data_IF_056022868774
#
_entry.id   IF_056022868774
#
_cell.length_a   1.000
_cell.length_b   1.000
_cell.length_c   1.000
_cell.angle_alpha   90.00
_cell.angle_beta   90.00
_cell.angle_gamma   90.00
#
_symmetry.space_group_name_H-M   'P 1'
#
loop_
_entity.id
_entity.type
_entity.pdbx_description
1 polymer ?
#
# COMPACT_ATOMS: atom_id res chain seq x y z
N UNK A 1 34.28 0.64 -18.40
CA UNK A 1 33.85 -0.83 -17.21
C UNK A 1 33.39 -2.13 -17.76
N UNK A 2 34.37 -3.11 -17.43
CA UNK A 2 34.03 -4.32 -17.61
C UNK A 2 33.18 -4.82 -16.29
N UNK A 3 31.86 -5.02 -16.61
CA UNK A 3 30.95 -5.76 -15.64
C UNK A 3 31.58 -7.32 -15.15
N UNK A 4 32.48 -7.29 -14.17
CA UNK A 4 32.70 -9.15 -13.74
C UNK A 4 31.45 -9.71 -13.94
N UNK A 5 30.37 -10.41 -14.17
CA UNK A 5 29.73 -11.28 -13.83
C UNK A 5 30.34 -12.42 -13.15
N UNK A 6 30.42 -12.53 -11.86
CA UNK A 6 31.15 -13.56 -11.17
C UNK A 6 30.31 -15.36 -11.35
N UNK A 7 30.68 -16.03 -11.85
CA UNK A 7 29.84 -17.20 -12.32
C UNK A 7 29.51 -17.53 -10.79
N UNK A 8 27.89 -17.69 -10.52
CA UNK A 8 27.50 -18.55 -9.35
C UNK A 8 27.70 -19.70 -9.67
N UNK A 9 28.32 -20.42 -10.12
CA UNK A 9 28.27 -21.88 -10.19
C UNK A 9 28.69 -22.50 -9.21
N UNK A 10 28.50 -22.37 -7.94
CA UNK A 10 28.35 -23.01 -6.68
C UNK A 10 27.09 -23.24 -5.94
N UNK A 11 26.02 -22.87 -6.54
CA UNK A 11 24.87 -22.61 -5.83
C UNK A 11 23.56 -23.26 -6.61
N UNK A 12 23.85 -24.49 -7.24
CA UNK A 12 22.83 -25.06 -7.84
C UNK A 12 22.84 -26.48 -7.23
N UNK A 13 23.89 -26.71 -6.67
CA UNK A 13 24.45 -28.49 -5.93
C UNK A 13 23.62 -28.46 -5.00
N UNK A 14 23.23 -27.64 -4.06
CA UNK A 14 22.73 -27.53 -2.86
C UNK A 14 21.27 -27.56 -2.67
N UNK A 15 20.59 -27.39 -3.86
CA UNK A 15 18.90 -27.23 -3.80
C UNK A 15 19.15 -28.89 -4.06
N UNK A 16 18.57 -29.71 -3.02
CA UNK A 16 17.69 -31.00 -3.40
C UNK A 16 16.78 -31.13 -4.76
N UNK A 17 16.88 -31.57 -5.92
CA UNK A 17 16.29 -31.92 -6.88
C UNK A 17 14.77 -32.21 -6.33
N UNK A 18 13.98 -31.37 -6.04
CA UNK A 18 12.93 -31.67 -5.72
C UNK A 18 11.59 -31.76 -6.79
N UNK A 19 11.07 -33.37 -6.84
CA UNK A 19 10.02 -33.57 -7.86
C UNK A 19 9.22 -32.89 -7.22
N UNK A 20 8.88 -32.12 -8.72
CA UNK A 20 7.48 -30.92 -8.34
C UNK A 20 6.65 -31.98 -8.35
N UNK A 21 5.84 -32.45 -7.46
CA UNK A 21 4.30 -32.81 -7.73
C UNK A 21 3.77 -31.95 -8.81
N UNK A 22 3.08 -32.45 -9.88
CA UNK A 22 2.41 -31.82 -10.18
C UNK A 22 0.73 -31.55 -9.84
N UNK A 23 1.06 -30.54 -9.19
CA UNK A 23 0.11 -30.10 -7.93
C UNK A 23 -0.86 -29.29 -9.36
N UNK A 24 -1.56 -29.11 -9.20
CA UNK A 24 -2.86 -28.15 -9.93
C UNK A 24 -2.65 -26.80 -9.85
N UNK A 25 -2.31 -26.11 -10.63
CA UNK A 25 -2.00 -25.01 -10.53
C UNK A 25 -2.56 -23.56 -9.90
N UNK A 26 -3.60 -24.28 -9.81
CA UNK A 26 -4.52 -23.77 -8.57
C UNK A 26 -4.44 -23.45 -7.18
N UNK A 27 -3.76 -25.18 -7.20
CA UNK A 27 -3.29 -25.44 -5.64
C UNK A 27 -2.43 -24.38 -4.82
N UNK A 28 -1.36 -24.09 -5.80
CA UNK A 28 -0.44 -23.29 -5.33
C UNK A 28 -0.99 -21.93 -4.83
N UNK A 29 -1.64 -21.51 -5.23
CA UNK A 29 -2.63 -20.22 -4.79
C UNK A 29 -3.34 -20.44 -4.12
N UNK A 30 -3.85 -21.86 -3.34
CA UNK A 30 -5.00 -21.99 -1.87
C UNK A 30 -3.93 -21.31 -0.63
N UNK A 31 -5.04 -20.43 0.03
CA UNK A 31 -4.38 -19.84 1.22
C UNK A 31 -4.16 -21.59 2.21
N UNK A 32 -3.53 -21.43 2.99
CA UNK A 32 -3.12 -22.51 3.78
C UNK A 32 -4.66 -22.87 4.53
N UNK A 33 -4.85 -23.75 4.88
CA UNK A 33 -6.33 -24.18 4.83
C UNK A 33 -6.74 -24.18 6.69
N UNK A 34 -5.45 -23.87 7.48
CA UNK A 34 -6.00 -23.96 8.79
C UNK A 34 -4.54 -22.12 9.27
N UNK A 35 -5.19 -21.31 9.02
CA UNK A 35 -4.19 -20.42 9.27
C UNK A 35 -5.30 -19.08 8.99
N UNK A 36 -6.32 -19.09 10.47
CA UNK A 36 -6.90 -17.92 10.27
C UNK A 36 -6.44 -16.79 10.45
N UNK A 37 -5.31 -16.41 11.42
CA UNK A 37 -4.72 -15.41 11.01
C UNK A 37 -3.61 -14.94 9.51
N UNK A 38 -3.20 -15.94 9.09
CA UNK A 38 -3.22 -15.58 7.35
C UNK A 38 -4.56 -14.89 6.48
N UNK A 39 -5.31 -15.18 6.51
CA UNK A 39 -6.84 -14.71 5.50
C UNK A 39 -6.61 -13.46 6.53
N UNK A 40 -6.91 -12.68 7.84
CA UNK A 40 -7.09 -11.36 8.35
C UNK A 40 -5.77 -10.93 7.86
N UNK A 41 -4.74 -11.22 7.37
CA UNK A 41 -3.09 -10.38 6.88
C UNK A 41 -3.26 -9.98 5.69
N UNK A 42 -3.86 -11.12 4.76
CA UNK A 42 -4.53 -11.17 3.56
C UNK A 42 -5.66 -10.07 3.67
N UNK A 43 -6.46 -9.95 4.32
CA UNK A 43 -7.59 -8.87 4.16
C UNK A 43 -6.99 -7.58 4.78
N UNK A 44 -6.65 -7.59 5.29
CA UNK A 44 -5.26 -6.33 5.90
C UNK A 44 -4.87 -5.37 4.72
N UNK A 45 -4.02 -6.32 4.05
CA UNK A 45 -3.04 -5.99 2.95
C UNK A 45 -4.54 -5.42 1.85
N UNK A 46 -5.18 -6.32 1.32
CA UNK A 46 -6.39 -5.84 0.71
C UNK A 46 -6.61 -4.64 0.69
N UNK A 47 -7.07 -4.26 2.26
CA UNK A 47 -7.76 -3.34 1.89
C UNK A 47 -6.54 -1.93 2.26
N UNK A 48 -5.53 -1.62 2.89
CA UNK A 48 -4.69 -1.08 2.66
C UNK A 48 -3.98 -0.77 0.96
N UNK A 49 -4.02 -1.61 -0.19
CA UNK A 49 -4.09 -1.36 -1.26
C UNK A 49 -4.85 -0.77 -1.70
N UNK A 50 -6.41 -0.86 -1.26
CA UNK A 50 -7.51 -0.15 -1.98
C UNK A 50 -7.28 1.39 -1.21
N UNK A 51 -6.99 1.35 -0.26
CA UNK A 51 -7.27 2.82 0.50
C UNK A 51 -5.74 3.52 -0.88
N UNK A 52 -5.28 3.16 -1.36
CA UNK A 52 -4.22 3.67 -2.11
C UNK A 52 -5.09 3.79 -4.06
N UNK A 53 -5.16 2.75 -4.08
CA UNK A 53 -4.97 2.33 -5.72
C UNK A 53 -6.26 3.16 -6.21
N UNK A 54 -7.79 3.11 -5.61
CA UNK A 54 -8.46 4.37 -5.78
C UNK A 54 -7.98 5.70 -5.79
N UNK A 55 -7.29 6.41 -5.25
CA UNK A 55 -7.10 7.70 -5.20
C UNK A 55 -5.98 8.21 -6.77
N UNK A 56 -4.85 6.80 -6.50
CA UNK A 56 -3.91 6.83 -7.62
C UNK A 56 -4.60 7.21 -9.39
N UNK A 57 -5.99 6.06 -9.32
CA UNK A 57 -6.37 6.14 -10.35
C UNK A 57 -6.73 7.04 -11.12
N UNK A 58 -7.84 7.52 -10.00
CA UNK A 58 -8.88 8.84 -9.98
C UNK A 58 -8.29 10.21 -10.06
N UNK A 59 -6.65 10.12 -9.68
CA UNK A 59 -5.99 11.64 -9.12
C UNK A 59 -6.07 12.96 -10.74
N UNK A 60 -6.26 12.24 -11.30
CA UNK A 60 -6.64 13.18 -12.63
C UNK A 60 -7.87 14.20 -12.94
N UNK A 61 -8.73 13.24 -12.32
CA UNK A 61 -10.26 13.53 -11.60
C UNK A 61 -10.69 14.59 -10.46
N UNK A 62 -9.90 14.36 -10.07
CA UNK A 62 -9.73 15.12 -8.88
C UNK A 62 -9.43 16.53 -8.56
N UNK A 63 -7.85 16.27 -9.39
CA UNK A 63 -7.29 17.83 -9.93
C UNK A 63 -7.81 19.19 -10.66
N UNK A 64 -8.97 18.80 -11.24
CA UNK A 64 -9.70 19.95 -11.68
C UNK A 64 -10.45 20.51 -10.42
N UNK A 65 -11.10 19.76 -10.15
CA UNK A 65 -12.05 19.73 -8.95
C UNK A 65 -11.51 20.12 -7.52
N UNK A 66 -10.44 20.33 -7.03
CA UNK A 66 -9.76 20.35 -6.06
C UNK A 66 -9.11 21.51 -6.08
N UNK A 67 -8.13 22.32 -6.95
CA UNK A 67 -7.31 23.14 -7.60
C UNK A 67 -8.58 24.44 -8.42
N UNK A 68 -9.37 23.83 -9.10
CA UNK A 68 -10.29 24.59 -9.79
C UNK A 68 -9.39 24.64 -11.12
N UNK A 69 -10.03 25.56 -12.02
CA UNK A 69 -9.45 25.59 -13.58
C UNK A 69 -8.61 26.63 -13.54
N UNK A 70 -7.35 26.57 -12.78
CA UNK A 70 -6.47 27.63 -12.69
C UNK A 70 -5.58 27.32 -14.10
N UNK A 71 -5.94 28.21 -15.39
CA UNK A 71 -5.36 28.22 -16.24
C UNK A 71 -4.00 29.21 -16.05
N UNK A 72 -3.15 29.14 -14.69
CA UNK A 72 -2.17 30.03 -14.32
C UNK A 72 -1.24 28.80 -14.46
N UNK A 73 -0.06 29.61 -15.30
CA UNK A 73 0.99 28.62 -14.88
C UNK A 73 1.73 27.44 -13.89
N UNK A 74 1.19 26.95 -14.09
CA UNK A 74 1.54 25.57 -12.79
C UNK A 74 2.86 25.10 -12.72
N UNK A 75 3.36 24.83 -11.29
CA UNK A 75 4.76 24.24 -11.07
C UNK A 75 5.52 23.49 -12.04
N UNK A 76 6.62 24.52 -12.96
CA UNK A 76 7.49 23.33 -14.10
C UNK A 76 6.90 23.94 -15.44
N UNK A 77 6.43 24.51 -15.56
CA UNK A 77 5.21 25.14 -16.71
C UNK A 77 4.37 24.41 -17.38
N UNK A 78 3.84 23.18 -16.78
CA UNK A 78 2.75 22.15 -16.74
C UNK A 78 1.43 23.01 -16.13
N UNK A 79 0.20 23.33 -16.75
CA UNK A 79 -0.77 24.04 -16.60
C UNK A 79 -1.57 23.33 -16.55
N UNK A 80 -2.89 23.46 -15.36
CA UNK A 80 -3.81 22.83 -15.06
C UNK A 80 -3.92 21.45 -13.97
N UNK A 81 -4.45 20.59 -14.11
CA UNK A 81 -4.70 19.35 -13.71
C UNK A 81 -3.39 18.55 -13.48
N UNK A 82 -2.57 18.58 -14.71
CA UNK A 82 -1.22 17.69 -14.65
C UNK A 82 -0.06 18.25 -13.32
N UNK A 83 -0.32 19.49 -13.03
CA UNK A 83 0.91 20.22 -12.01
C UNK A 83 0.36 19.87 -10.59
N UNK A 84 -0.93 19.48 -10.26
CA UNK A 84 -1.23 18.41 -9.01
C UNK A 84 -0.97 17.27 -9.15
N UNK A 85 -0.88 16.66 -9.98
CA UNK A 85 -0.25 15.56 -10.30
C UNK A 85 0.76 15.22 -9.83
N UNK A 86 1.53 15.85 -10.72
CA UNK A 86 3.09 15.67 -11.14
C UNK A 86 3.21 16.23 -9.32
N UNK A 87 3.18 16.91 -8.31
CA UNK A 87 2.96 17.51 -7.11
C UNK A 87 2.89 15.91 -6.22
N UNK A 88 1.06 15.45 -6.37
CA UNK A 88 0.97 14.55 -5.67
C UNK A 88 2.20 13.59 -5.61
N UNK A 89 2.76 13.32 -7.18
CA UNK A 89 3.74 11.98 -7.54
C UNK A 89 5.25 12.61 -6.50
N UNK A 90 5.76 13.50 -6.86
CA UNK A 90 7.07 13.47 -6.18
C UNK A 90 6.11 13.95 -4.59
N UNK A 91 5.64 14.46 -3.88
CA UNK A 91 5.08 14.53 -2.60
C UNK A 91 5.02 12.60 -1.99
N UNK A 92 4.69 12.29 -2.76
CA UNK A 92 4.03 10.97 -2.53
C UNK A 92 5.49 10.24 -2.07
N UNK A 93 6.59 9.84 -3.56
CA UNK A 93 7.59 9.32 -3.61
C UNK A 93 8.64 10.29 -2.25
N UNK A 94 8.61 11.26 -1.98
CA UNK A 94 9.12 11.95 -0.97
C UNK A 94 9.38 11.48 0.42
N UNK A 95 7.63 11.49 0.81
CA UNK A 95 7.37 10.80 1.79
C UNK A 95 7.74 9.28 1.76
N UNK A 96 7.69 8.44 0.59
CA UNK A 96 8.05 7.44 0.68
C UNK A 96 9.69 6.74 0.79
N UNK A 97 10.57 7.57 0.55
CA UNK A 97 11.50 7.88 0.25
C UNK A 97 11.88 7.69 1.65
N UNK A 98 11.64 9.10 2.57
CA UNK A 98 11.70 8.97 4.01
C UNK A 98 11.20 8.10 4.86
N UNK A 99 10.03 7.31 4.72
CA UNK A 99 9.59 6.02 5.37
C UNK A 99 10.75 4.94 4.92
N UNK A 100 10.91 4.46 3.91
CA UNK A 100 12.31 3.97 3.49
C UNK A 100 13.55 3.64 4.34
N UNK A 101 14.28 4.94 4.11
CA UNK A 101 15.20 5.38 5.39
C UNK A 101 15.11 4.98 6.36
N UNK A 102 13.89 5.12 6.83
CA UNK A 102 13.44 5.36 8.55
C UNK A 102 12.90 4.27 8.96
N UNK A 103 12.48 3.42 8.26
CA UNK A 103 11.58 1.83 8.59
C UNK A 103 12.57 1.39 9.83
N UNK A 104 13.78 0.92 9.52
CA UNK A 104 14.65 0.03 10.16
C UNK A 104 14.63 0.32 11.49
N UNK A 105 14.60 1.95 11.35
CA UNK A 105 14.90 2.37 13.16
C UNK A 105 13.50 2.85 13.67
N UNK A 106 12.13 2.62 12.77
CA UNK A 106 11.02 2.51 13.19
C UNK A 106 10.22 1.32 13.71
N UNK A 107 10.88 0.28 12.71
CA UNK A 107 10.49 -0.67 13.43
C UNK A 107 11.51 -1.36 14.21
N UNK A 108 12.81 -0.92 14.88
CA UNK A 108 13.43 -1.47 16.17
C UNK A 108 13.10 -0.61 17.18
N UNK A 109 12.60 0.76 17.09
CA UNK A 109 12.00 1.33 18.19
C UNK A 109 10.60 0.91 18.82
N UNK A 110 10.36 -0.04 18.48
CA UNK A 110 8.75 -0.66 18.49
C UNK A 110 9.35 -2.47 18.48
N UNK A 111 8.87 -2.87 19.96
CA UNK A 111 8.42 -4.24 19.81
C UNK A 111 8.27 -5.66 19.61
N UNK A 112 6.83 -4.35 19.02
CA UNK A 112 5.92 -5.38 18.63
C UNK A 112 5.54 -4.35 17.46
N UNK A 113 5.65 -5.00 16.11
CA UNK A 113 5.30 -4.51 14.90
C UNK A 113 4.07 -4.22 14.56
N UNK A 114 3.00 -4.83 15.16
CA UNK A 114 1.58 -4.01 15.24
C UNK A 114 1.44 -2.59 15.43
N UNK A 115 2.29 -2.21 16.57
CA UNK A 115 2.45 -0.78 16.76
C UNK A 115 2.67 0.39 15.62
N UNK A 116 4.08 -0.03 14.98
CA UNK A 116 4.23 1.05 13.54
C UNK A 116 3.07 0.94 12.33
N UNK A 117 2.43 -0.50 12.36
CA UNK A 117 1.68 -0.74 11.38
C UNK A 117 -0.01 0.46 11.42
N UNK A 118 -0.46 0.27 13.09
CA UNK A 118 -1.61 0.89 13.49
C UNK A 118 -1.24 2.15 13.39
N UNK A 119 -0.10 2.86 13.61
CA UNK A 119 0.24 4.24 14.14
C UNK A 119 0.28 4.75 12.28
N UNK A 120 1.16 4.17 11.47
CA UNK A 120 0.66 4.61 10.02
C UNK A 120 -0.26 4.58 9.65
N UNK A 121 -1.15 3.76 9.70
CA UNK A 121 -2.71 3.30 8.99
C UNK A 121 -3.40 4.85 9.72
N UNK A 122 -3.10 5.00 11.27
CA UNK A 122 -3.75 6.22 11.85
C UNK A 122 -3.40 7.46 10.73
N UNK A 123 -1.79 7.66 10.60
CA UNK A 123 -1.59 8.66 9.81
C UNK A 123 -2.11 8.69 8.39
N UNK A 124 -2.44 7.74 7.86
CA UNK A 124 -2.73 7.92 6.39
C UNK A 124 -4.22 8.30 6.69
N UNK A 125 -4.88 8.10 7.29
CA UNK A 125 -6.21 8.16 7.87
C UNK A 125 -6.87 9.85 8.20
N UNK A 126 -5.77 9.92 9.08
CA UNK A 126 -5.21 11.66 9.22
C UNK A 126 -4.70 12.35 7.67
N UNK A 127 -3.95 11.93 7.15
CA UNK A 127 -3.79 12.50 5.68
C UNK A 127 -4.80 12.64 5.02
N UNK A 128 -5.47 11.47 4.77
CA UNK A 128 -6.63 11.41 3.73
C UNK A 128 -8.04 12.19 3.90
N UNK A 129 -8.05 12.76 5.38
CA UNK A 129 -8.84 14.22 5.87
C UNK A 129 -8.54 15.33 5.40
N UNK A 130 -7.41 15.56 5.38
CA UNK A 130 -6.76 16.75 4.86
C UNK A 130 -7.50 17.32 3.73
N UNK A 131 -7.52 16.84 2.48
CA UNK A 131 -8.33 17.55 1.19
C UNK A 131 -9.74 17.63 1.42
N UNK A 132 -10.34 17.09 2.40
CA UNK A 132 -11.96 17.15 3.06
C UNK A 132 -11.89 18.28 3.80
N UNK A 133 -11.16 18.77 4.38
CA UNK A 133 -10.90 19.67 6.07
C UNK A 133 -10.73 20.89 5.19
N UNK A 134 -9.83 21.05 4.78
CA UNK A 134 -8.79 22.36 3.84
C UNK A 134 -9.64 22.87 2.80
N UNK A 135 -9.29 24.61 3.12
CA UNK A 135 -9.69 25.24 1.95
C UNK A 135 -8.80 25.12 0.72
N UNK A 136 -7.67 25.39 1.26
CA UNK A 136 -6.35 25.32 0.16
C UNK A 136 -6.23 23.81 -0.15
N UNK A 137 -6.89 23.66 -1.42
CA UNK A 137 -6.93 22.31 -2.32
C UNK A 137 -5.73 21.44 -3.00
N UNK A 138 -4.83 23.10 -2.90
CA UNK A 138 -3.16 22.40 -3.30
C UNK A 138 -2.57 22.11 -2.45
N UNK A 139 -2.27 23.16 -1.38
CA UNK A 139 -1.50 22.32 -0.17
C UNK A 139 -2.08 21.13 0.64
N UNK A 140 -3.61 21.38 0.94
CA UNK A 140 -4.16 19.46 1.30
C UNK A 140 -3.85 18.43 0.12
N UNK A 141 -3.88 18.71 -0.75
CA UNK A 141 -3.52 17.55 -1.77
C UNK A 141 -1.71 16.93 -1.47
N UNK A 142 -1.21 18.26 -1.34
CA UNK A 142 0.38 17.80 -1.51
C UNK A 142 0.70 17.55 -0.23
N UNK A 143 0.16 17.79 1.10
CA UNK A 143 0.53 17.44 1.94
C UNK A 143 -0.15 15.78 2.30
N UNK A 144 -1.27 15.55 2.04
CA UNK A 144 -1.64 14.46 2.21
C UNK A 144 -0.81 13.59 1.17
N UNK A 145 -0.43 13.74 0.37
CA UNK A 145 0.47 13.15 -0.42
C UNK A 145 1.83 12.84 -0.22
N UNK A 146 2.48 13.37 0.97
CA UNK A 146 4.23 13.26 1.45
C UNK A 146 3.11 12.64 2.06
N UNK A 147 2.32 12.49 3.26
CA UNK A 147 1.92 11.92 4.58
C UNK A 147 1.62 10.72 4.36
N UNK A 148 0.51 10.51 3.04
CA UNK A 148 0.18 9.30 2.83
C UNK A 148 0.99 8.07 2.25
N UNK A 149 2.20 8.63 1.30
CA UNK A 149 3.07 8.13 0.82
C UNK A 149 4.15 7.33 2.13
N UNK A 150 3.93 8.52 2.91
CA UNK A 150 4.97 7.80 4.18
C UNK A 150 4.46 6.51 4.92
N UNK A 151 3.87 7.08 5.29
CA UNK A 151 2.56 6.12 5.90
C UNK A 151 2.40 4.83 5.48
N UNK A 152 2.04 4.75 4.03
CA UNK A 152 1.77 3.82 3.65
C UNK A 152 3.26 2.43 3.19
N UNK A 153 3.74 3.52 3.19
CA UNK A 153 4.99 2.38 3.05
C UNK A 153 5.95 1.83 4.21
N UNK A 154 5.46 2.72 5.58
CA UNK A 154 5.78 2.06 6.75
C UNK A 154 4.70 1.09 7.23
N UNK A 155 3.72 1.65 6.42
CA UNK A 155 2.58 -0.06 6.74
C UNK A 155 2.57 -0.96 6.53
N UNK A 156 3.13 -0.97 5.07
CA UNK A 156 3.32 -1.57 3.95
C UNK A 156 4.77 -2.89 4.67
N UNK A 157 5.76 -1.93 4.79
CA UNK A 157 7.15 -2.63 5.76
C UNK A 157 6.55 -3.13 6.95
N UNK A 158 5.89 -2.87 7.91
CA UNK A 158 5.92 -3.18 9.22
C UNK A 158 4.61 -4.64 8.97
N UNK A 159 3.80 -4.61 8.20
CA UNK A 159 2.73 -5.85 7.94
C UNK A 159 3.48 -6.64 7.15
N UNK A 160 4.22 -6.44 6.07
CA UNK A 160 5.24 -7.71 6.06
C UNK A 160 5.97 -8.41 6.44
N UNK A 161 6.51 -7.29 7.45
CA UNK A 161 7.29 -8.03 8.61
C UNK A 161 6.58 -9.34 9.60
N UNK A 162 5.41 -8.77 10.11
CA UNK A 162 4.42 -9.26 10.47
C UNK A 162 4.12 -10.56 10.28
N UNK A 163 3.75 -10.42 8.55
CA UNK A 163 3.23 -11.71 7.86
C UNK A 163 4.42 -12.78 7.82
N UNK A 164 5.62 -12.31 7.67
CA UNK A 164 6.56 -13.26 7.72
C UNK A 164 7.08 -13.79 8.51
N UNK A 165 6.73 -13.12 10.19
CA UNK A 165 6.94 -13.93 11.41
C UNK A 165 5.89 -14.82 11.67
N UNK A 166 4.49 -14.58 10.94
CA UNK A 166 3.63 -15.64 10.99
C UNK A 166 3.46 -16.96 10.32
N UNK A 167 5.01 -17.29 9.57
CA UNK A 167 4.35 -17.91 8.75
C UNK A 167 5.04 -19.32 9.51
N UNK A 168 4.86 -20.54 9.38
CA UNK A 168 4.98 -21.60 10.23
C UNK A 168 6.06 -22.66 9.70
N UNK A 169 6.41 -22.23 8.35
CA UNK A 169 7.51 -22.99 7.45
C UNK A 169 8.48 -22.14 6.14
N UNK A 170 9.37 -22.12 6.46
CA UNK A 170 10.15 -21.80 5.59
C UNK A 170 9.93 -21.96 4.17
N UNK A 171 9.61 -23.97 4.13
CA UNK A 171 9.13 -23.90 2.87
C UNK A 171 8.09 -23.23 1.90
N UNK A 172 7.07 -22.45 2.52
CA UNK A 172 5.85 -21.91 2.25
C UNK A 172 5.78 -20.60 1.42
N UNK A 173 7.49 -20.14 2.21
CA UNK A 173 7.48 -18.55 1.62
C UNK A 173 6.86 -18.02 0.37
N UNK A 174 7.00 -18.62 -0.96
CA UNK A 174 6.90 -18.66 -2.56
C UNK A 174 5.54 -18.52 -2.29
N UNK A 175 4.98 -19.41 -1.93
CA UNK A 175 3.36 -19.85 -2.01
C UNK A 175 2.59 -18.26 -1.47
N UNK A 176 2.67 -17.63 -0.04
CA UNK A 176 2.79 -16.96 0.69
C UNK A 176 3.06 -15.57 0.08
N UNK A 177 4.03 -15.42 -0.87
CA UNK A 177 4.08 -14.61 -2.09
C UNK A 177 3.36 -14.06 -2.95
N UNK A 178 2.85 -15.49 -3.40
CA UNK A 178 1.78 -15.50 -4.30
C UNK A 178 0.45 -14.91 -3.95
N UNK A 179 0.01 -15.40 -2.68
CA UNK A 179 -1.13 -15.23 -2.02
C UNK A 179 -0.80 -13.20 -1.67
N UNK A 180 0.71 -12.73 -1.75
CA UNK A 180 0.45 -11.60 -1.23
C UNK A 180 0.51 -10.87 -2.50
N UNK A 181 0.53 -11.24 -3.50
CA UNK A 181 0.51 -10.57 -4.79
C UNK A 181 -0.76 -10.38 -5.55
N UNK A 182 -1.86 -11.16 -4.73
CA UNK A 182 -3.16 -11.88 -5.08
C UNK A 182 -4.05 -10.94 -4.00
N UNK A 183 -3.13 -10.62 -3.20
CA UNK A 183 -3.98 -9.56 -2.35
C UNK A 183 -4.33 -7.87 -2.96
N UNK A 184 -3.25 -8.04 -3.47
CA UNK A 184 -2.48 -6.50 -3.86
C UNK A 184 -3.72 -6.73 -5.11
N UNK A 185 -3.94 -7.33 -5.55
CA UNK A 185 -4.83 -7.47 -6.74
C UNK A 185 -6.10 -7.02 -6.82
N UNK A 186 -6.47 -7.61 -5.81
CA UNK A 186 -8.13 -7.69 -4.83
C UNK A 186 -7.98 -6.41 -5.06
N UNK A 187 -7.39 -5.78 -3.70
CA UNK A 187 -7.56 -4.55 -3.25
C UNK A 187 -7.21 -3.39 -4.73
N UNK A 188 -6.45 -3.34 -5.22
CA UNK A 188 -6.77 -2.57 -6.69
C UNK A 188 -8.13 -2.47 -6.98
N UNK A 189 -8.55 -3.79 -6.97
CA UNK A 189 -9.78 -3.78 -7.92
C UNK A 189 -10.58 -2.99 -7.05
N UNK A 190 -11.26 -3.64 -5.75
CA UNK A 190 -11.93 -3.11 -4.55
C UNK A 190 -11.50 -1.81 -4.58
N UNK A 191 -10.58 -0.83 -4.77
CA UNK A 191 -10.85 0.73 -4.08
C UNK A 191 -10.63 1.17 -5.15
N UNK A 192 -10.85 0.91 -6.75
CA UNK A 192 -10.57 1.37 -7.93
C UNK A 192 -12.85 1.27 -8.09
N UNK A 193 -13.39 0.27 -7.75
CA UNK A 193 -14.43 0.08 -7.77
C UNK A 193 -15.79 0.55 -6.91
N UNK A 194 -14.56 0.95 -5.47
CA UNK A 194 -15.36 1.52 -4.57
C UNK A 194 -15.34 3.40 -4.87
N UNK A 195 -14.47 3.47 -5.41
CA UNK A 195 -14.41 4.83 -5.97
C UNK A 195 -14.75 5.22 -6.82
N UNK A 196 -15.16 4.64 -8.11
CA UNK A 196 -15.78 4.57 -9.02
C UNK A 196 -17.57 4.17 -8.38
N UNK A 197 -17.70 3.40 -7.75
CA UNK A 197 -19.26 3.15 -7.21
C UNK A 197 -19.51 4.82 -6.21
N UNK A 198 -19.11 5.17 -5.26
CA UNK A 198 -19.33 6.30 -4.77
C UNK A 198 -19.06 8.02 -5.60
N UNK A 199 -18.11 7.97 -6.55
CA UNK A 199 -18.33 9.41 -7.66
C UNK A 199 -19.77 9.29 -8.37
N UNK A 200 -20.08 7.97 -8.61
CA UNK A 200 -21.30 7.50 -9.39
C UNK A 200 -22.33 7.97 -8.69
N UNK A 201 -22.54 7.48 -7.34
CA UNK A 201 -23.37 7.62 -6.71
C UNK A 201 -24.06 9.58 -5.91
N UNK A 202 -22.17 9.47 -6.07
CA UNK A 202 -22.79 11.32 -4.99
C UNK A 202 -22.13 12.45 -6.35
N UNK A 203 -21.71 12.05 -7.26
CA UNK A 203 -20.98 13.08 -8.42
C UNK A 203 -19.90 13.78 -7.71
N UNK A 204 -20.02 13.73 -6.49
CA UNK A 204 -18.89 13.97 -5.79
C UNK A 204 -17.08 13.21 -5.92
N UNK A 205 -16.01 13.84 -6.43
CA UNK A 205 -14.85 13.06 -6.61
C UNK A 205 -13.85 13.63 -5.24
N UNK A 206 -13.94 14.25 -4.51
CA UNK A 206 -13.15 14.58 -3.63
C UNK A 206 -13.71 13.52 -2.39
N UNK A 207 -14.88 12.50 -2.07
CA UNK A 207 -15.19 11.40 -1.19
C UNK A 207 -14.60 10.23 -1.54
N UNK A 208 -13.79 10.23 -2.52
CA UNK A 208 -12.70 8.87 -2.49
C UNK A 208 -11.68 8.70 -1.34
N UNK A 209 -11.45 9.83 -0.96
CA UNK A 209 -10.30 10.37 0.23
C UNK A 209 -11.81 9.67 1.22
N UNK A 210 -12.74 9.80 1.79
CA UNK A 210 -13.23 9.30 2.68
C UNK A 210 -13.50 7.54 2.33
N UNK A 211 -13.25 7.21 1.07
CA UNK A 211 -13.03 5.74 0.80
C UNK A 211 -11.99 5.28 1.21
N UNK A 212 -10.80 6.18 0.53
CA UNK A 212 -9.41 5.29 1.27
C UNK A 212 -9.39 6.05 2.73
N UNK A 213 -9.77 6.69 3.42
CA UNK A 213 -9.91 6.88 4.98
C UNK A 213 -10.81 5.45 5.51
N UNK A 214 -12.15 5.06 5.21
CA UNK A 214 -12.73 3.82 5.43
C UNK A 214 -11.46 2.77 5.11
N UNK A 215 -11.16 2.63 4.22
CA UNK A 215 -10.23 1.24 3.50
C UNK A 215 -9.23 0.94 4.10
N UNK A 216 -8.66 1.69 5.32
CA UNK A 216 -7.13 2.23 5.97
C UNK A 216 -7.74 1.70 7.34
N UNK A 217 -8.89 2.38 7.69
CA UNK A 217 -9.28 2.23 8.90
C UNK A 217 -9.51 0.65 9.00
N UNK A 218 -10.06 -0.22 8.12
CA UNK A 218 -10.48 -1.25 8.36
C UNK A 218 -8.90 -2.01 7.78
N UNK A 219 -8.02 -1.95 7.21
CA UNK A 219 -6.55 -2.59 7.53
C UNK A 219 -5.87 -2.49 8.78
N UNK A 220 -6.27 -1.02 9.66
CA UNK A 220 -5.67 -1.17 10.96
C UNK A 220 -6.27 -2.09 11.77
N UNK A 221 -7.58 -2.06 11.40
CA UNK A 221 -8.88 -2.63 12.58
C UNK A 221 -8.13 -4.29 12.26
N UNK A 222 -8.28 -4.43 11.31
CA UNK A 222 -7.80 -6.06 11.05
C UNK A 222 -6.12 -6.36 11.92
N UNK A 223 -5.44 -5.11 11.23
CA UNK A 223 -3.64 -5.83 11.61
C UNK A 223 -3.77 -5.87 13.56
N UNK A 224 -4.81 -5.24 14.05
CA UNK A 224 -4.83 -5.07 15.45
C UNK A 224 -5.32 -6.35 15.78
N UNK A 225 -6.07 -7.23 14.99
CA UNK A 225 -6.26 -8.65 15.43
C UNK A 225 -5.53 -9.70 15.27
N UNK A 226 -4.67 -9.40 14.74
CA UNK A 226 -3.37 -10.48 14.58
C UNK A 226 -2.47 -10.41 16.23
N UNK A 227 -2.73 -11.11 16.55
CA UNK A 227 -2.05 -11.28 17.75
C UNK A 227 -0.35 -11.94 17.94
N UNK A 228 0.26 -11.43 18.19
CA UNK A 228 2.08 -11.55 18.12
C UNK A 228 2.23 -12.76 18.83
N UNK A 229 2.49 -13.88 18.47
CA UNK A 229 2.91 -15.09 19.00
C UNK A 229 4.71 -14.42 19.74
N UNK A 230 4.97 -14.03 20.87
CA UNK A 230 5.74 -13.84 21.47
C UNK A 230 5.92 -14.94 22.44
#
# INVERSE_FOLDING_TARGET
GTLVVLPFEGASSYLPRRDVEKGDFFSQYRPPQNAPKFSVAFAARMFAVAATAGIAVYQWYLAPNIVGNTDEAGLFGIAGAGSVVVVMAICTFVGALIAALLLGRIVSLFGDLRIPAVASAVLFMVAALLPLLMDDGFLAVALYALLAGFAYVVFDGASQSLDLAMLPDVRSVGRSLAAYSLANTFGTILGVAACAAVIVATGATVLIFAVATVSMLLAGLLTLRLKSQQ
#
